data_IF_951516608553
#
_entry.id   IF_951516608553
#
_cell.length_a   1.000
_cell.length_b   1.000
_cell.length_c   1.000
_cell.angle_alpha   90.00
_cell.angle_beta   90.00
_cell.angle_gamma   90.00
#
_symmetry.space_group_name_H-M   'P 1'
#
loop_
_entity.id
_entity.type
_entity.pdbx_description
1 polymer ?
#
# COMPACT_ATOMS: atom_id res chain seq x y z
N UNK A 1 8.73 -11.19 19.99
CA UNK A 1 8.63 -10.38 19.25
C UNK A 1 7.33 -9.93 19.24
N UNK A 2 6.57 -9.14 19.83
CA UNK A 2 5.41 -8.35 19.49
C UNK A 2 5.41 -7.11 18.25
N UNK A 3 4.79 -7.27 17.73
CA UNK A 3 4.66 -6.44 16.65
C UNK A 3 3.41 -5.38 16.34
N UNK A 4 3.58 -3.99 16.08
CA UNK A 4 2.02 -3.16 15.93
C UNK A 4 2.59 -2.53 14.51
N UNK A 5 1.16 -2.50 14.43
CA UNK A 5 0.66 -1.45 12.83
C UNK A 5 1.26 -0.45 12.78
N UNK A 6 1.84 0.34 12.36
CA UNK A 6 1.74 2.01 11.86
C UNK A 6 0.72 2.27 11.38
N UNK A 7 0.13 3.52 12.15
CA UNK A 7 -0.99 4.09 11.47
C UNK A 7 -1.09 4.89 10.15
N UNK A 8 0.26 4.87 9.91
CA UNK A 8 0.43 6.09 8.75
C UNK A 8 0.50 5.27 7.43
N UNK A 9 1.36 4.16 7.41
CA UNK A 9 1.78 2.82 6.62
C UNK A 9 1.22 1.92 6.64
N UNK A 10 0.70 1.58 7.66
CA UNK A 10 -0.03 -0.03 7.66
C UNK A 10 0.98 -1.30 7.89
N UNK A 11 2.27 -0.64 8.09
CA UNK A 11 3.54 -1.87 8.15
C UNK A 11 3.34 -2.62 9.40
N UNK A 12 4.41 -3.58 9.39
CA UNK A 12 4.14 -4.02 10.85
C UNK A 12 5.85 -3.40 11.70
N UNK A 13 5.60 -3.31 12.89
CA UNK A 13 6.80 -2.52 13.48
C UNK A 13 6.99 -3.61 14.44
N UNK A 14 8.25 -3.85 14.68
CA UNK A 14 8.75 -4.67 15.76
C UNK A 14 8.96 -3.59 16.91
N UNK A 15 7.94 -3.63 18.36
CA UNK A 15 7.67 -2.85 19.35
C UNK A 15 9.45 -2.76 20.39
N UNK A 16 10.23 -4.26 19.94
CA UNK A 16 11.35 -4.11 20.60
C UNK A 16 12.46 -3.07 19.96
N UNK A 17 12.76 -2.94 18.77
CA UNK A 17 13.30 -1.87 18.71
C UNK A 17 12.22 -1.60 17.41
N UNK A 18 11.63 -0.02 17.59
CA UNK A 18 10.94 0.59 16.24
C UNK A 18 11.90 1.48 15.46
N UNK A 19 12.37 1.73 14.32
CA UNK A 19 12.88 2.20 13.37
C UNK A 19 12.57 3.56 13.40
N UNK A 20 11.33 3.81 13.44
CA UNK A 20 10.96 5.52 13.36
C UNK A 20 10.45 5.84 14.46
N UNK A 21 10.93 5.22 15.68
CA UNK A 21 10.44 5.61 17.36
C UNK A 21 8.89 5.11 17.49
N UNK A 22 8.40 5.47 18.94
CA UNK A 22 7.33 5.83 19.41
C UNK A 22 6.82 7.14 19.59
N UNK A 23 5.04 6.86 19.83
CA UNK A 23 4.68 8.40 20.26
C UNK A 23 3.47 7.89 21.37
N UNK A 24 3.69 8.72 22.68
CA UNK A 24 2.46 8.49 23.03
C UNK A 24 1.19 9.26 22.56
N UNK A 25 0.11 8.54 22.41
CA UNK A 25 -1.33 9.72 22.00
C UNK A 25 -2.22 9.15 22.84
N UNK A 26 -3.21 9.97 23.55
CA UNK A 26 -4.57 9.55 24.48
C UNK A 26 -4.22 8.19 25.42
N UNK A 27 -3.29 8.29 25.62
CA UNK A 27 -2.55 7.33 26.80
C UNK A 27 -2.33 5.69 25.66
N UNK A 28 -2.68 5.79 24.73
CA UNK A 28 -1.59 4.71 23.53
C UNK A 28 -0.35 5.20 23.20
N UNK A 29 0.73 4.05 23.40
CA UNK A 29 2.02 4.39 22.45
C UNK A 29 1.37 3.10 20.92
N UNK A 30 2.43 4.29 20.16
CA UNK A 30 1.95 4.50 18.81
C UNK A 30 3.25 3.79 18.63
N UNK A 31 3.91 2.83 17.28
CA UNK A 31 5.17 2.68 16.88
C UNK A 31 5.25 2.72 15.49
N UNK A 32 6.05 3.45 15.25
CA UNK A 32 6.09 4.16 13.69
C UNK A 32 7.55 2.97 12.61
N UNK A 33 7.38 2.91 11.41
CA UNK A 33 8.24 1.83 10.29
C UNK A 33 9.65 2.89 10.66
N UNK A 34 9.22 4.42 10.37
CA UNK A 34 10.25 5.44 10.07
C UNK A 34 10.07 6.57 10.73
N UNK A 35 10.67 7.63 10.87
CA UNK A 35 10.73 8.91 11.48
C UNK A 35 10.00 10.13 10.97
N UNK A 36 9.83 9.98 9.22
CA UNK A 36 8.95 10.45 8.83
C UNK A 36 7.55 10.14 9.16
N UNK A 37 6.75 8.71 9.60
CA UNK A 37 5.79 8.23 9.52
C UNK A 37 5.51 9.25 11.36
N UNK A 38 6.41 8.96 12.18
CA UNK A 38 5.99 9.62 13.55
C UNK A 38 6.12 11.40 13.46
N UNK A 39 6.66 11.62 12.53
CA UNK A 39 6.44 13.41 12.84
C UNK A 39 4.80 14.13 11.80
N UNK A 40 4.69 12.89 10.61
CA UNK A 40 3.34 12.71 10.37
C UNK A 40 2.00 12.48 11.02
N UNK A 41 2.60 11.85 11.95
CA UNK A 41 1.67 11.35 13.03
C UNK A 41 1.28 12.46 14.18
N UNK A 42 2.56 13.21 14.47
CA UNK A 42 2.63 14.07 15.76
C UNK A 42 2.05 14.96 15.06
N UNK A 43 1.76 15.02 13.69
CA UNK A 43 1.14 16.35 13.20
C UNK A 43 -0.15 16.71 12.94
N UNK A 44 -1.16 15.22 12.63
CA UNK A 44 -2.37 14.88 12.49
C UNK A 44 -2.42 13.94 12.77
N UNK A 45 -2.71 13.54 14.48
CA UNK A 45 -2.55 11.89 14.91
C UNK A 45 -4.23 11.55 14.55
N UNK A 46 -5.22 12.58 15.22
CA UNK A 46 -6.81 12.28 14.50
C UNK A 46 -6.95 11.11 13.72
N UNK A 47 -6.40 11.91 12.34
CA UNK A 47 -7.02 11.77 10.93
C UNK A 47 -5.73 10.16 10.43
N UNK A 48 -5.23 9.54 11.03
CA UNK A 48 -4.51 8.39 10.71
C UNK A 48 -4.80 7.36 11.85
N UNK A 49 -5.73 8.05 13.15
CA UNK A 49 -6.81 6.84 13.90
C UNK A 49 -7.96 6.93 13.67
N UNK A 50 -8.48 8.15 13.29
CA UNK A 50 -9.76 7.47 12.74
C UNK A 50 -10.04 6.42 11.72
N UNK A 51 -8.94 5.69 10.94
CA UNK A 51 -8.84 4.87 9.66
C UNK A 51 -8.26 3.96 10.41
N UNK A 52 -7.63 3.71 11.16
CA UNK A 52 -6.91 2.67 12.09
C UNK A 52 -7.95 2.12 12.86
N UNK A 53 -8.87 2.36 13.32
CA UNK A 53 -10.27 1.48 14.32
C UNK A 53 -10.99 1.20 13.31
N UNK A 54 -11.17 1.48 12.12
CA UNK A 54 -11.98 0.52 10.95
C UNK A 54 -11.69 -0.82 10.71
N UNK A 55 -10.42 -1.19 10.76
CA UNK A 55 -9.25 -2.04 10.35
C UNK A 55 -9.56 -3.38 11.56
N UNK A 56 -10.62 -3.03 12.27
CA UNK A 56 -11.03 -4.25 13.71
C UNK A 56 -12.07 -5.52 13.25
N UNK A 57 -12.21 -5.94 12.15
CA UNK A 57 -12.99 -7.19 11.57
C UNK A 57 -13.60 -6.78 10.47
N UNK A 58 -12.80 -7.25 9.70
CA UNK A 58 -13.72 -7.30 8.26
C UNK A 58 -13.19 -9.51 7.89
N UNK A 59 -13.93 -10.21 8.45
CA UNK A 59 -14.05 -11.48 7.82
C UNK A 59 -14.74 -11.65 6.84
N UNK A 60 -13.99 -11.64 5.86
CA UNK A 60 -13.80 -12.22 4.05
C UNK A 60 -14.13 -13.50 4.48
N UNK A 61 -14.43 -14.53 5.40
CA UNK A 61 -14.86 -15.68 5.15
C UNK A 61 -15.50 -16.21 3.68
N UNK A 62 -15.23 -16.20 2.70
CA UNK A 62 -15.27 -16.64 1.61
C UNK A 62 -14.64 -17.96 1.37
N UNK A 63 -15.65 -18.87 2.27
CA UNK A 63 -15.64 -20.53 2.16
C UNK A 63 -16.46 -20.26 1.00
N UNK A 64 -16.25 -20.74 -0.34
CA UNK A 64 -16.77 -20.96 -1.37
C UNK A 64 -16.59 -22.76 -1.38
N UNK A 65 -17.61 -23.30 -0.57
CA UNK A 65 -17.83 -24.96 -1.13
C UNK A 65 -18.25 -24.99 -2.42
N UNK A 66 -16.92 -25.50 -3.09
CA UNK A 66 -17.07 -26.01 -4.02
C UNK A 66 -17.14 -27.50 -4.17
N UNK A 67 -18.07 -28.57 -3.48
CA UNK A 67 -18.15 -29.79 -3.52
C UNK A 67 -19.25 -30.18 -4.41
N UNK A 68 -17.90 -31.52 -5.43
CA UNK A 68 -18.72 -32.06 -6.24
C UNK A 68 -18.99 -31.50 -7.58
N UNK A 69 -17.95 -31.84 -8.74
CA UNK A 69 -18.99 -32.28 -9.88
C UNK A 69 -17.48 -32.50 -11.08
N UNK A 70 -17.72 -33.96 -10.99
CA UNK A 70 -16.63 -34.75 -11.56
C UNK A 70 -16.84 -34.21 -12.99
N UNK A 71 -16.13 -33.38 -13.89
CA UNK A 71 -16.53 -33.32 -15.28
C UNK A 71 -15.06 -33.48 -16.47
N UNK A 72 -14.93 -35.13 -16.96
CA UNK A 72 -13.85 -35.16 -17.93
C UNK A 72 -14.57 -34.13 -19.26
N UNK A 73 -13.83 -33.18 -19.02
CA UNK A 73 -13.96 -32.64 -21.39
C UNK A 73 -12.38 -32.87 -21.54
N UNK A 74 -11.98 -34.25 -22.15
CA UNK A 74 -11.31 -34.22 -22.96
C UNK A 74 -11.84 -33.37 -24.42
N UNK A 75 -11.50 -32.06 -25.02
CA UNK A 75 -11.91 -31.44 -25.74
C UNK A 75 -10.86 -29.89 -26.18
N UNK A 76 -10.06 -30.26 -26.91
CA UNK A 76 -10.26 -29.38 -28.15
C UNK A 76 -10.80 -27.88 -28.02
N UNK A 77 -10.40 -27.14 -27.80
CA UNK A 77 -10.37 -25.61 -29.27
C UNK A 77 -9.18 -24.90 -29.45
N UNK A 78 -8.23 -24.69 -30.03
CA UNK A 78 -7.25 -23.93 -29.92
C UNK A 78 -7.88 -23.06 -31.61
N UNK A 79 -8.41 -22.13 -31.28
CA UNK A 79 -8.29 -20.87 -32.27
C UNK A 79 -6.83 -19.70 -32.33
N UNK A 80 -6.10 -19.95 -33.13
CA UNK A 80 -5.37 -18.83 -33.61
C UNK A 80 -5.82 -17.67 -33.54
N UNK A 81 -5.43 -16.39 -32.98
CA UNK A 81 -5.51 -15.22 -33.73
C UNK A 81 -4.16 -14.01 -33.47
N UNK A 82 -3.30 -13.75 -33.96
CA UNK A 82 -3.52 -12.49 -34.76
C UNK A 82 -2.53 -11.69 -33.39
N UNK A 83 -1.01 -11.46 -33.69
CA UNK A 83 -0.41 -10.84 -33.15
C UNK A 83 -0.02 -9.47 -34.27
N UNK A 84 -0.33 -8.29 -33.37
CA UNK A 84 0.15 -6.50 -34.04
C UNK A 84 -0.34 -6.09 -34.85
N UNK A 85 -0.67 -4.87 -34.97
CA UNK A 85 0.18 -3.74 -34.46
C UNK A 85 0.18 -2.95 -33.26
N UNK A 86 1.39 -2.85 -32.41
CA UNK A 86 1.06 -1.45 -31.49
C UNK A 86 1.56 -0.72 -32.02
N UNK A 87 1.29 0.81 -32.83
CA UNK A 87 0.99 2.05 -33.24
C UNK A 87 0.97 2.76 -32.02
N UNK A 88 1.75 3.61 -31.11
CA UNK A 88 1.44 5.08 -30.53
C UNK A 88 3.06 4.98 -29.96
N UNK A 89 3.63 5.77 -30.23
CA UNK A 89 4.52 6.55 -29.42
C UNK A 89 4.22 7.96 -30.13
N UNK A 90 3.43 8.12 -29.13
CA UNK A 90 3.33 9.89 -29.16
C UNK A 90 3.94 11.03 -27.85
N UNK A 91 3.91 11.86 -27.72
CA UNK A 91 4.08 13.19 -27.37
C UNK A 91 5.66 13.39 -26.51
N UNK A 92 6.56 14.24 -27.63
CA UNK A 92 6.97 15.21 -26.93
C UNK A 92 7.47 15.52 -25.26
N UNK A 93 8.04 15.87 -24.99
CA UNK A 93 8.48 17.14 -23.98
C UNK A 93 9.73 18.03 -24.20
N UNK A 94 9.63 19.47 -24.62
CA UNK A 94 10.61 19.71 -24.94
C UNK A 94 11.35 20.23 -23.37
N UNK A 95 12.59 20.44 -23.47
CA UNK A 95 13.16 20.68 -22.23
C UNK A 95 12.92 21.66 -21.37
N UNK A 96 13.18 20.90 -20.15
CA UNK A 96 13.67 21.63 -18.97
C UNK A 96 14.87 22.59 -19.08
N UNK A 97 14.85 24.02 -19.72
CA UNK A 97 16.49 24.61 -19.33
C UNK A 97 15.72 25.84 -18.48
N UNK A 98 16.65 25.62 -17.67
CA UNK A 98 17.48 27.09 -17.25
C UNK A 98 17.18 28.39 -16.58
N UNK A 99 16.26 28.69 -16.13
CA UNK A 99 15.92 29.93 -15.23
C UNK A 99 17.54 30.42 -14.51
N UNK A 100 18.69 31.52 -15.27
CA UNK A 100 19.24 32.11 -15.27
C UNK A 100 18.83 33.14 -13.84
N UNK A 101 19.76 34.30 -12.76
CA UNK A 101 19.31 35.32 -12.15
C UNK A 101 19.42 34.47 -10.74
N UNK A 102 20.09 34.82 -9.79
CA UNK A 102 21.34 35.86 -10.05
C UNK A 102 21.07 36.97 -8.44
N UNK A 103 21.41 36.82 -7.19
CA UNK A 103 21.81 37.87 -6.20
C UNK A 103 22.20 37.06 -5.38
N UNK A 104 23.14 37.36 -4.01
CA UNK A 104 23.96 38.22 -4.01
C UNK A 104 25.38 37.95 -2.70
#
# INVERSE_FOLDING_TARGET
>A
MATAIDPICKMDVDTDNPPGGQSDYQGTTYYFCAPGCKVAFDKEPDKYLSEAAAESGDDHGHGHEHGDHGHSHEGHHMPESSSAPSASTAASKPGFFARLFGKK
#
